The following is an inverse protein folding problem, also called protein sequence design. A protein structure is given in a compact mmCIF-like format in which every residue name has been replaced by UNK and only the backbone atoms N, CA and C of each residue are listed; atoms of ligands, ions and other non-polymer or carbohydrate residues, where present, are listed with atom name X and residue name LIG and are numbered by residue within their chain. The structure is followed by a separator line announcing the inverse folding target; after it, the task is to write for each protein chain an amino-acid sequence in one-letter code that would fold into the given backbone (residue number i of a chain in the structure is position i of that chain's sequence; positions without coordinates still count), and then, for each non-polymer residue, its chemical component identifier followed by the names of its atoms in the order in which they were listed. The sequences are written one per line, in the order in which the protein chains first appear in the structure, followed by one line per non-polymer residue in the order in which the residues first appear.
data_IF_118549789452
#
_entry.id   IF_118549789452
#
_cell.length_a   1.000
_cell.length_b   1.000
_cell.length_c   1.000
_cell.angle_alpha   90.00
_cell.angle_beta   90.00
_cell.angle_gamma   90.00
#
_symmetry.space_group_name_H-M   'P 1'
#
loop_
_entity.id
_entity.type
_entity.pdbx_description
1 polymer ?
#
# COMPACT_ATOMS: atom_id res chain seq x y z
N UNK A 1 -23.68 16.55 26.27
CA UNK A 1 -22.39 16.00 25.95
C UNK A 1 -22.42 15.60 24.73
N UNK A 2 -22.57 16.95 23.56
CA UNK A 2 -22.41 17.19 21.81
C UNK A 2 -21.26 15.77 21.50
N UNK A 3 -22.08 14.62 21.07
CA UNK A 3 -21.02 13.50 20.35
C UNK A 3 -20.17 14.24 19.50
N UNK A 4 -18.89 14.36 19.72
CA UNK A 4 -18.80 14.32 18.42
C UNK A 4 -18.41 13.62 17.22
N UNK A 5 -18.64 13.76 16.14
CA UNK A 5 -18.42 12.66 15.07
C UNK A 5 -17.31 11.99 15.11
N UNK A 6 -17.37 10.69 15.07
CA UNK A 6 -16.24 10.10 15.27
C UNK A 6 -15.03 10.41 13.30
N UNK A 7 -16.52 10.83 12.45
CA UNK A 7 -15.71 11.16 10.67
C UNK A 7 -15.44 12.33 10.96
N UNK A 8 -14.10 12.89 10.61
CA UNK A 8 -13.22 14.28 10.74
C UNK A 8 -13.12 14.67 9.48
N UNK A 9 -12.36 13.53 8.64
CA UNK A 9 -11.21 13.92 7.80
C UNK A 9 -11.78 13.66 6.29
N UNK A 10 -12.93 12.73 5.82
CA UNK A 10 -13.69 12.26 4.94
C UNK A 10 -14.34 12.78 4.16
N UNK A 11 -15.13 12.58 3.40
CA UNK A 11 -16.64 12.94 2.27
C UNK A 11 -17.04 11.69 1.58
N UNK A 12 -18.43 11.38 1.75
CA UNK A 12 -18.79 10.05 1.12
C UNK A 12 -18.50 10.67 -0.37
N UNK A 13 -18.22 9.50 -1.17
CA UNK A 13 -18.19 9.55 -2.66
C UNK A 13 -19.36 9.67 -2.89
N UNK A 14 -19.49 10.32 -4.22
CA UNK A 14 -21.15 10.43 -5.18
C UNK A 14 -21.21 8.99 -5.62
N UNK A 15 -22.42 8.77 -5.46
CA UNK A 15 -22.94 7.34 -6.08
C UNK A 15 -22.42 6.85 -6.92
N UNK A 16 -22.40 7.67 -8.76
CA UNK A 16 -22.36 7.76 -9.89
C UNK A 16 -20.25 7.44 -10.26
N UNK A 17 -19.94 7.59 -9.15
CA UNK A 17 -18.45 7.37 -9.22
C UNK A 17 -17.73 6.35 -9.15
N UNK A 18 -18.71 5.16 -8.28
CA UNK A 18 -17.97 3.68 -7.86
C UNK A 18 -19.56 2.72 -8.20
N UNK A 19 -20.98 3.43 -8.76
CA UNK A 19 -21.99 2.35 -8.70
C UNK A 19 -21.73 1.71 -10.36
N UNK A 20 -21.61 0.56 -10.42
CA UNK A 20 -21.62 0.08 -11.45
C UNK A 20 -21.59 -1.64 -11.22
N UNK A 21 -21.34 -2.72 -12.76
CA UNK A 21 -22.25 -3.73 -12.71
C UNK A 21 -20.91 -4.48 -11.77
N UNK A 22 -19.52 -3.74 -11.72
CA UNK A 22 -18.11 -4.78 -10.69
C UNK A 22 -18.79 -3.98 -9.60
N UNK A 23 -19.58 -3.11 -8.87
CA UNK A 23 -18.93 -3.30 -7.57
C UNK A 23 -19.97 -3.23 -6.86
N UNK A 24 -19.58 -4.54 -6.32
CA UNK A 24 -19.88 -5.46 -5.19
C UNK A 24 -19.99 -5.13 -4.25
N UNK A 25 -19.75 -4.08 -3.27
CA UNK A 25 -19.39 -4.35 -1.94
C UNK A 25 -20.81 -3.29 -1.13
N UNK A 26 -20.92 -3.73 -0.31
CA UNK A 26 -22.33 -3.08 0.22
C UNK A 26 -22.00 -1.98 1.28
N UNK A 27 -20.76 -1.18 1.68
CA UNK A 27 -20.30 -0.01 2.39
C UNK A 27 -20.28 1.28 1.30
N UNK A 28 -20.83 2.25 1.65
CA UNK A 28 -20.57 3.56 1.06
C UNK A 28 -19.18 4.18 1.24
N UNK A 29 -18.51 3.86 -0.28
CA UNK A 29 -17.17 4.78 -0.04
C UNK A 29 -16.95 6.20 0.76
N UNK A 30 -15.50 6.31 1.23
CA UNK A 30 -15.43 7.32 1.74
C UNK A 30 -14.09 8.14 1.33
N UNK A 31 -13.49 9.38 1.04
CA UNK A 31 -12.55 9.76 0.25
C UNK A 31 -11.62 11.51 1.01
N UNK A 32 -10.81 10.61 1.53
CA UNK A 32 -10.08 12.04 2.38
C UNK A 32 -10.18 13.20 1.44
N UNK A 33 -10.65 14.26 2.32
CA UNK A 33 -11.20 15.99 1.87
C UNK A 33 -9.88 16.52 1.11
N UNK A 34 -8.99 16.61 2.04
CA UNK A 34 -7.55 16.19 1.08
C UNK A 34 -6.57 15.44 0.08
N UNK A 35 -7.68 14.88 -0.52
CA UNK A 35 -7.45 13.83 -1.43
C UNK A 35 -5.95 14.48 -1.98
N UNK A 36 -5.64 15.48 -2.74
CA UNK A 36 -5.21 16.09 -3.52
C UNK A 36 -3.33 16.05 -2.86
N UNK A 37 -3.04 15.43 -1.35
CA UNK A 37 -1.99 15.71 -0.52
C UNK A 37 -1.95 14.05 -0.67
N UNK A 38 -2.64 13.30 -1.04
CA UNK A 38 -2.04 11.74 -1.74
C UNK A 38 -1.89 11.56 -3.29
N UNK A 39 -2.47 12.27 -3.55
CA UNK A 39 -1.70 12.71 -5.30
C UNK A 39 -0.67 13.38 -5.28
N UNK A 40 0.06 14.47 -4.72
CA UNK A 40 1.20 14.69 -4.22
C UNK A 40 2.32 13.73 -3.84
N UNK A 41 1.89 13.06 -2.53
CA UNK A 41 2.79 12.02 -2.55
C UNK A 41 3.26 11.13 -3.09
N UNK A 42 1.97 10.98 -3.89
CA UNK A 42 2.19 9.75 -5.05
C UNK A 42 3.00 10.10 -6.49
N UNK A 43 3.32 11.50 -6.65
CA UNK A 43 3.76 12.22 -8.03
C UNK A 43 5.61 12.41 -6.90
N UNK A 44 5.24 12.66 -5.69
CA UNK A 44 6.48 12.96 -4.89
C UNK A 44 7.52 11.64 -5.17
N UNK A 45 6.91 10.58 -4.78
CA UNK A 45 7.32 9.19 -5.00
C UNK A 45 7.71 9.04 -6.49
N UNK A 46 7.28 9.03 -6.97
CA UNK A 46 7.42 8.98 -9.04
C UNK A 46 8.92 9.21 -9.27
N UNK A 47 8.45 11.21 -9.10
CA UNK A 47 9.61 12.14 -9.31
C UNK A 47 11.04 11.55 -8.32
N UNK A 48 11.00 10.78 -7.10
CA UNK A 48 12.25 10.62 -6.51
C UNK A 48 12.87 9.46 -7.17
N UNK A 49 11.73 8.27 -7.49
CA UNK A 49 12.33 7.19 -7.81
C UNK A 49 13.27 7.46 -9.40
N UNK A 50 12.67 8.45 -10.13
CA UNK A 50 12.55 8.37 -11.57
C UNK A 50 14.41 9.56 -11.27
N UNK A 51 14.30 9.94 -10.03
CA UNK A 51 15.67 10.63 -9.55
C UNK A 51 16.49 9.56 -9.57
N UNK A 52 16.56 8.89 -8.76
CA UNK A 52 17.19 7.87 -8.02
C UNK A 52 18.94 7.47 -8.58
N UNK A 53 18.33 6.94 -9.71
CA UNK A 53 19.19 6.25 -10.59
C UNK A 53 19.63 6.25 -11.64
N UNK A 54 20.31 5.88 -12.77
CA UNK A 54 20.20 6.08 -14.13
C UNK A 54 19.77 4.81 -14.73
N UNK A 55 19.49 3.70 -13.76
CA UNK A 55 19.20 2.21 -13.96
C UNK A 55 17.93 2.53 -13.09
N UNK A 56 17.48 3.04 -12.17
CA UNK A 56 15.74 3.47 -12.28
C UNK A 56 15.53 3.76 -13.59
N UNK A 57 15.96 4.62 -14.29
CA UNK A 57 15.35 6.07 -15.61
C UNK A 57 15.21 4.12 -16.34
N UNK A 58 16.47 3.37 -16.78
CA UNK A 58 16.29 2.69 -17.38
C UNK A 58 15.23 1.38 -17.17
N UNK A 59 14.79 1.03 -16.03
CA UNK A 59 14.28 0.44 -15.50
C UNK A 59 12.79 0.46 -15.87
N UNK A 60 12.61 1.64 -15.33
CA UNK A 60 11.17 2.29 -16.03
C UNK A 60 11.05 2.50 -17.47
N UNK A 61 12.01 2.59 -18.60
CA UNK A 61 11.98 2.64 -19.44
C UNK A 61 11.95 0.83 -20.59
N UNK A 62 11.94 -0.23 -19.37
CA UNK A 62 12.21 -1.76 -19.68
C UNK A 62 11.01 -2.31 -19.99
N UNK A 63 9.77 -1.43 -19.74
CA UNK A 63 8.51 -1.30 -19.67
C UNK A 63 8.23 -1.50 -21.38
N UNK A 64 9.08 -1.14 -22.42
CA UNK A 64 8.69 -0.82 -24.00
C UNK A 64 7.13 -1.61 -24.58
N UNK A 65 7.13 -2.95 -24.28
CA UNK A 65 6.04 -3.57 -24.75
C UNK A 65 4.73 -3.17 -24.20
N UNK A 66 4.58 -2.84 -22.55
CA UNK A 66 3.43 -2.43 -21.67
C UNK A 66 3.90 -1.24 -21.16
N UNK A 67 3.25 -0.28 -21.47
CA UNK A 67 3.54 1.56 -20.89
C UNK A 67 2.77 1.53 -19.48
N UNK A 68 3.48 0.19 -18.96
CA UNK A 68 3.02 0.85 -17.22
C UNK A 68 4.22 1.57 -16.95
N UNK A 69 3.68 2.94 -16.97
CA UNK A 69 4.19 4.20 -15.87
C UNK A 69 3.13 3.91 -14.71
N UNK A 70 2.96 2.69 -14.30
CA UNK A 70 1.91 2.36 -13.20
C UNK A 70 1.81 3.26 -12.38
N UNK A 71 1.17 4.18 -12.22
CA UNK A 71 0.31 5.38 -11.32
C UNK A 71 -0.44 3.83 -9.96
N UNK A 72 0.79 3.64 -8.95
CA UNK A 72 0.07 3.01 -7.92
C UNK A 72 -1.11 2.93 -7.57
N UNK A 73 -1.84 4.68 -6.46
CA UNK A 73 -2.00 4.73 -6.04
C UNK A 73 -2.92 5.90 -6.84
N UNK A 74 -2.54 6.35 -7.92
CA UNK A 74 -3.07 7.35 -8.54
C UNK A 74 -4.08 6.62 -9.15
N UNK A 75 -5.44 7.50 -9.25
CA UNK A 75 -6.80 7.09 -9.45
C UNK A 75 -7.62 8.44 -9.93
N UNK A 76 -7.82 8.98 -11.72
CA UNK A 76 -8.06 10.11 -11.68
C UNK A 76 -10.04 9.77 -12.00
N UNK A 77 -10.51 8.71 -12.35
CA UNK A 77 -11.83 8.68 -11.97
C UNK A 77 -12.37 8.73 -10.78
N UNK A 78 -12.02 7.66 -9.57
CA UNK A 78 -12.51 7.37 -8.67
C UNK A 78 -12.03 7.86 -7.38
N UNK A 79 -10.87 8.64 -7.59
CA UNK A 79 -9.79 9.71 -6.20
C UNK A 79 -8.46 8.28 -5.95
N UNK A 80 -7.00 9.01 -5.16
CA UNK A 80 -6.23 8.23 -4.83
C UNK A 80 -6.30 7.06 -4.08
N UNK A 81 -5.80 5.66 -4.48
CA UNK A 81 -5.83 5.10 -3.53
C UNK A 81 -5.94 4.91 -1.80
N UNK A 82 -4.81 5.61 -2.06
CA UNK A 82 -4.76 6.37 -0.44
C UNK A 82 -5.37 6.61 0.62
N UNK A 83 -6.23 7.90 -0.47
CA UNK A 83 -7.35 8.81 0.14
C UNK A 83 -8.50 7.95 0.20
N UNK A 84 -9.09 6.81 -0.44
CA UNK A 84 -9.67 5.76 -0.55
C UNK A 84 -9.96 5.00 1.26
N UNK A 85 -8.45 4.50 0.75
CA UNK A 85 -8.28 3.36 1.91
C UNK A 85 -8.02 4.12 3.49
N UNK A 86 -7.24 5.03 3.47
CA UNK A 86 -6.70 5.55 4.81
C UNK A 86 -7.67 6.86 4.39
N UNK A 87 -9.21 7.22 4.94
CA UNK A 87 -9.87 8.35 4.48
C UNK A 87 -10.25 8.98 5.84
N UNK A 88 -9.90 8.96 6.93
CA UNK A 88 -9.70 9.38 8.11
C UNK A 88 -7.82 9.38 8.28
N UNK A 89 -6.78 9.32 7.82
CA UNK A 89 -5.77 9.60 8.08
C UNK A 89 -5.74 11.04 8.78
N UNK A 90 -5.07 11.90 9.38
CA UNK A 90 -4.74 12.36 9.98
C UNK A 90 -3.78 13.57 8.38
N UNK A 91 -4.12 14.69 8.07
CA UNK A 91 -3.89 15.56 6.90
C UNK A 91 -2.46 15.37 6.62
N UNK A 92 -1.76 15.78 8.34
CA UNK A 92 -0.22 15.92 8.28
C UNK A 92 0.40 14.90 8.03
N UNK A 93 -0.01 13.42 7.88
CA UNK A 93 0.45 12.20 7.51
C UNK A 93 0.08 11.60 6.52
N UNK A 94 -1.02 12.04 5.96
CA UNK A 94 -1.63 11.82 4.46
C UNK A 94 -0.55 11.07 3.05
N UNK A 95 0.25 12.47 3.04
CA UNK A 95 1.03 12.65 2.20
C UNK A 95 2.27 11.70 2.16
N UNK A 96 2.53 11.35 3.28
CA UNK A 96 3.86 10.37 3.49
C UNK A 96 3.14 9.18 3.25
N UNK A 97 1.59 9.00 3.76
CA UNK A 97 1.56 7.66 3.95
C UNK A 97 1.47 7.33 2.67
N UNK A 98 0.77 8.02 1.52
CA UNK A 98 0.39 7.70 0.19
C UNK A 98 2.00 7.87 -0.63
N UNK A 99 3.23 8.12 -0.26
CA UNK A 99 4.41 8.08 -1.02
C UNK A 99 5.26 6.62 -0.52
N UNK A 100 4.56 6.26 0.30
CA UNK A 100 5.13 5.04 1.30
C UNK A 100 4.44 3.43 0.07
N UNK A 101 3.22 4.16 -0.28
CA UNK A 101 2.17 3.15 -0.56
C UNK A 101 2.60 3.11 -1.76
N UNK A 102 2.50 4.59 -2.50
CA UNK A 102 3.21 4.43 -4.08
C UNK A 102 4.39 3.49 -3.98
N UNK A 103 5.40 3.52 -3.28
CA UNK A 103 6.77 2.99 -3.39
C UNK A 103 6.20 1.53 -3.41
N UNK A 104 5.57 1.45 -2.89
CA UNK A 104 5.15 -0.32 -2.31
C UNK A 104 4.71 -0.86 -3.73
N UNK A 105 3.83 0.10 -4.27
CA UNK A 105 3.22 -0.50 -5.73
C UNK A 105 4.72 -0.74 -6.99
N UNK A 106 5.26 0.17 -6.66
CA UNK A 106 6.38 0.17 -7.50
C UNK A 106 7.52 -0.77 -7.30
N UNK A 107 7.44 -1.25 -6.21
CA UNK A 107 8.54 -1.97 -5.44
C UNK A 107 8.12 -3.75 -5.92
N UNK A 108 6.68 -3.23 -5.90
CA UNK A 108 6.02 -5.14 -5.97
C UNK A 108 5.81 -5.16 -7.51
N UNK A 109 6.17 -4.23 -8.28
CA UNK A 109 6.18 -4.57 -10.05
C UNK A 109 7.34 -4.84 -10.30
N UNK A 110 8.54 -4.41 -9.55
CA UNK A 110 10.08 -4.52 -9.79
C UNK A 110 10.50 -5.64 -9.15
N UNK A 111 9.74 -6.46 -7.82
CA UNK A 111 9.97 -7.69 -7.97
C UNK A 111 9.27 -8.60 -8.92
N UNK A 112 7.88 -8.32 -8.93
CA UNK A 112 7.51 -9.40 -9.84
C UNK A 112 7.99 -9.76 -11.45
N UNK A 113 8.16 -8.33 -12.25
CA UNK A 113 8.42 -8.49 -13.71
C UNK A 113 10.37 -8.48 -13.86
N UNK A 114 11.12 -9.12 -12.61
CA UNK A 114 12.36 -9.13 -12.79
C UNK A 114 12.70 -10.31 -13.97
N UNK A 115 13.12 -10.25 -15.22
CA UNK A 115 13.58 -11.10 -15.72
C UNK A 115 14.31 -11.76 -15.33
N UNK A 116 15.43 -11.37 -14.20
CA UNK A 116 16.60 -11.80 -13.34
C UNK A 116 15.86 -11.76 -12.02
N UNK A 117 15.19 -12.62 -11.44
CA UNK A 117 14.80 -12.88 -9.55
C UNK A 117 16.39 -12.84 -8.99
N UNK A 118 16.94 -12.72 -9.26
CA UNK A 118 18.59 -12.54 -8.76
C UNK A 118 18.34 -11.69 -7.24
N UNK A 119 18.33 -12.80 -6.10
CA UNK A 119 18.33 -12.06 -5.24
C UNK A 119 19.26 -11.24 -4.97
N UNK A 120 20.34 -10.78 -5.22
CA UNK A 120 21.28 -9.92 -5.10
C UNK A 120 20.65 -8.41 -5.43
N UNK A 121 19.92 -8.27 -6.42
CA UNK A 121 19.30 -7.15 -7.00
C UNK A 121 17.82 -6.21 -6.34
N UNK A 122 17.42 -7.63 -5.85
CA UNK A 122 16.08 -7.43 -4.99
C UNK A 122 16.64 -6.82 -3.70
N UNK A 123 17.71 -7.92 -3.05
CA UNK A 123 18.09 -7.33 -1.83
C UNK A 123 18.78 -5.82 -2.45
N UNK A 124 19.18 -5.15 -3.26
CA UNK A 124 19.73 -3.61 -3.63
C UNK A 124 18.36 -2.87 -3.71
N UNK A 125 17.24 -2.84 -4.16
CA UNK A 125 16.08 -2.23 -3.87
C UNK A 125 15.75 -2.07 -2.85
N UNK A 126 15.83 -3.13 -1.84
CA UNK A 126 15.10 -3.48 -0.28
C UNK A 126 15.78 -2.23 0.22
N UNK A 127 17.50 -2.17 0.12
CA UNK A 127 18.67 -1.43 0.72
C UNK A 127 18.02 0.25 0.12
N UNK A 128 18.11 0.51 -1.05
CA UNK A 128 17.94 1.72 -1.39
C UNK A 128 16.64 2.56 -0.88
N UNK A 129 14.95 2.01 -1.18
CA UNK A 129 14.31 1.59 0.07
C UNK A 129 14.24 2.64 1.39
N UNK A 130 15.14 1.31 1.91
CA UNK A 130 15.42 2.36 3.53
C UNK A 130 16.43 2.86 3.75
N UNK A 131 17.11 3.26 3.13
CA UNK A 131 18.37 4.68 2.78
C UNK A 131 16.98 6.01 2.80
N UNK A 132 16.17 5.92 2.04
CA UNK A 132 15.54 6.76 1.42
C UNK A 132 14.66 7.20 2.65
N UNK A 133 13.65 6.06 3.08
CA UNK A 133 12.80 6.11 4.33
C UNK A 133 13.69 6.75 5.55
N UNK A 134 14.49 6.65 6.05
CA UNK A 134 15.41 6.89 6.86
C UNK A 134 16.19 8.28 6.67
N UNK A 135 16.06 8.83 5.85
CA UNK A 135 16.69 10.19 5.59
C UNK A 135 15.35 11.36 5.25
N UNK A 136 14.45 10.82 5.45
CA UNK A 136 13.24 11.72 5.25
C UNK A 136 12.56 11.58 7.09
N UNK A 137 13.60 11.22 8.17
CA UNK A 137 12.79 10.96 9.39
C UNK A 137 13.68 12.37 10.73
N UNK A 138 13.84 13.36 9.78
CA UNK A 138 14.23 14.07 10.43
C UNK A 138 13.45 15.90 9.99
N UNK A 139 12.29 15.35 11.30
CA UNK A 139 11.49 16.82 11.09
C UNK A 139 10.36 16.92 11.86
N UNK A 140 10.96 17.44 12.89
CA UNK A 140 10.09 17.55 14.69
C UNK A 140 8.85 17.30 14.48
N UNK A 141 8.48 16.41 15.17
CA UNK A 141 6.71 16.67 16.11
C UNK A 141 6.61 15.27 16.62
N UNK A 142 6.75 15.32 18.10
CA UNK A 142 6.00 14.64 19.30
C UNK A 142 6.32 13.02 19.20
N UNK A 143 6.70 12.69 20.79
CA UNK A 143 7.33 11.04 21.23
C UNK A 143 6.64 10.12 20.87
N UNK A 144 5.55 10.29 20.46
CA UNK A 144 4.69 8.80 19.68
C UNK A 144 4.67 8.63 18.72
N UNK A 145 4.57 9.12 17.99
CA UNK A 145 4.39 9.28 16.02
C UNK A 145 5.71 8.41 15.61
N UNK A 146 7.27 8.55 16.26
CA UNK A 146 8.35 8.42 16.04
C UNK A 146 8.57 6.56 15.96
N UNK A 147 7.94 6.03 17.03
CA UNK A 147 7.99 4.41 17.19
C UNK A 147 7.03 4.11 16.63
N UNK A 148 5.60 4.59 16.21
CA UNK A 148 5.01 3.97 14.70
C UNK A 148 5.95 3.98 13.79
N UNK A 149 6.27 5.01 13.59
CA UNK A 149 6.80 5.04 12.01
C UNK A 149 7.87 4.16 11.84
N UNK A 150 9.13 3.89 12.99
CA UNK A 150 9.84 3.12 12.80
C UNK A 150 9.13 1.40 12.80
N UNK A 151 8.13 1.55 13.58
CA UNK A 151 7.67 -0.07 13.45
C UNK A 151 7.09 -0.16 11.97
N UNK A 152 6.68 0.63 11.42
CA UNK A 152 5.98 0.64 9.98
C UNK A 152 7.16 0.24 8.97
N UNK A 153 8.38 1.07 9.33
CA UNK A 153 9.40 0.28 8.26
C UNK A 153 10.29 -0.62 8.69
N UNK A 154 10.36 -1.10 10.07
CA UNK A 154 10.69 -2.13 10.47
C UNK A 154 10.21 -3.22 9.86
N UNK A 155 8.80 -3.55 9.54
CA UNK A 155 7.52 -4.96 9.34
C UNK A 155 7.75 -4.47 7.82
N UNK A 156 7.90 -3.29 6.76
CA UNK A 156 8.64 -3.46 5.66
C UNK A 156 9.54 -3.86 5.55
N UNK A 157 10.48 -3.71 6.16
CA UNK A 157 12.03 -4.43 5.45
C UNK A 157 11.91 -6.08 6.00
N UNK A 158 11.30 -6.58 7.12
CA UNK A 158 10.41 -7.86 7.16
C UNK A 158 10.36 -8.51 6.38
N UNK A 159 9.24 -7.48 5.84
CA UNK A 159 8.30 -8.61 4.72
C UNK A 159 8.91 -8.88 3.47
N UNK A 160 9.64 -7.85 3.08
CA UNK A 160 10.51 -7.60 2.13
C UNK A 160 11.55 -8.69 1.53
N UNK A 161 12.26 -9.06 2.97
CA UNK A 161 13.11 -10.22 2.85
C UNK A 161 12.34 -11.45 2.36
N UNK A 162 10.80 -11.88 2.91
CA UNK A 162 10.12 -12.73 2.94
C UNK A 162 9.40 -12.49 1.48
N UNK A 163 9.34 -11.92 0.61
CA UNK A 163 8.40 -12.00 -0.27
C UNK A 163 9.33 -12.39 -1.79
N UNK A 164 10.58 -12.46 -1.85
CA UNK A 164 11.59 -13.00 -2.91
C UNK A 164 11.58 -14.82 -2.45
N UNK A 165 11.01 -15.03 -1.74
CA UNK A 165 11.25 -16.47 -1.00
C UNK A 165 10.09 -17.26 -1.84
N UNK A 166 8.91 -16.61 -1.42
CA UNK A 166 7.55 -17.21 -1.31
C UNK A 166 6.54 -17.27 -2.19
N UNK A 167 7.20 -16.66 -3.68
CA UNK A 167 6.10 -16.21 -5.09
C UNK A 167 5.93 -17.36 -5.57
N UNK A 168 7.07 -18.53 -6.23
CA UNK A 168 7.13 -19.42 -7.32
C UNK A 168 6.59 -20.48 -6.25
N UNK A 169 5.56 -20.38 -4.97
CA UNK A 169 5.15 -21.68 -4.12
C UNK A 169 3.37 -22.14 -4.84
N UNK A 170 3.14 -23.09 -5.08
CA UNK A 170 2.06 -23.40 -5.92
C UNK A 170 0.95 -23.80 -4.73
N UNK A 171 -0.05 -23.27 -4.59
CA UNK A 171 -1.43 -24.06 -4.10
C UNK A 171 -2.34 -24.94 -4.54
N UNK A 172 -3.29 -25.40 -3.93
CA UNK A 172 -4.47 -26.50 -4.04
C UNK A 172 -5.56 -26.34 -3.44
N UNK A 173 -5.19 -25.52 -2.16
CA UNK A 173 -6.46 -25.55 -1.27
C UNK A 173 -6.43 -23.82 -0.96
N UNK A 174 -7.71 -23.39 -1.01
CA UNK A 174 -7.94 -21.77 -0.64
C UNK A 174 -7.10 -21.12 0.28
N UNK A 175 -7.29 -22.20 1.41
CA UNK A 175 -7.55 -21.70 3.12
C UNK A 175 -5.86 -21.28 2.44
N UNK A 176 -5.07 -22.42 2.49
CA UNK A 176 -3.43 -22.21 2.50
C UNK A 176 -2.84 -20.99 1.48
N UNK A 177 -3.21 -21.34 0.44
CA UNK A 177 -3.17 -19.71 -0.52
C UNK A 177 -3.77 -18.55 0.38
N UNK A 178 -4.42 -18.47 0.91
CA UNK A 178 -4.90 -17.07 1.70
C UNK A 178 -3.83 -16.73 3.03
N UNK A 179 -3.85 -17.70 3.67
CA UNK A 179 -2.39 -17.95 4.64
C UNK A 179 -0.84 -17.40 4.39
N UNK A 180 -0.88 -17.46 3.00
CA UNK A 180 0.16 -17.13 2.08
C UNK A 180 0.15 -15.74 1.37
N UNK A 181 -1.52 -15.51 1.12
CA UNK A 181 -1.63 -14.55 0.43
C UNK A 181 -1.67 -13.02 1.06
N UNK A 182 -2.21 -13.45 2.37
CA UNK A 182 -2.17 -12.07 3.37
C UNK A 182 -1.04 -11.08 3.47
N UNK A 183 0.33 -12.18 3.49
CA UNK A 183 1.45 -11.92 3.64
C UNK A 183 2.44 -10.54 2.31
N UNK A 184 1.89 -12.05 0.97
CA UNK A 184 2.59 -11.32 0.40
C UNK A 184 1.83 -9.85 -0.64
N UNK A 185 0.84 -9.95 -0.25
CA UNK A 185 -0.65 -8.67 -0.45
C UNK A 185 0.19 -7.59 0.17
N UNK A 186 1.30 -7.39 1.37
CA UNK A 186 1.36 -6.74 2.13
C UNK A 186 0.52 -6.25 3.40
N UNK A 187 -0.48 -7.04 3.80
CA UNK A 187 -1.66 -6.83 4.67
C UNK A 187 -0.83 -6.13 5.91
N UNK A 188 -0.38 -6.75 6.61
CA UNK A 188 0.41 -6.74 8.08
C UNK A 188 0.72 -5.42 8.44
N UNK A 189 1.92 -5.01 7.28
CA UNK A 189 2.79 -3.31 7.10
C UNK A 189 1.41 -2.49 6.63
N UNK A 190 0.71 -2.87 5.79
CA UNK A 190 -0.18 -1.36 5.70
C UNK A 190 -1.62 -1.44 6.64
N UNK A 191 -1.86 -2.72 7.27
CA UNK A 191 -2.58 -2.19 8.57
C UNK A 191 -1.80 -1.18 9.28
N UNK A 192 -0.63 -1.75 9.55
CA UNK A 192 0.53 -0.72 10.88
C UNK A 192 0.41 0.24 10.16
N UNK A 193 0.63 0.98 8.56
CA UNK A 193 0.67 1.78 7.87
C UNK A 193 -0.86 2.51 8.25
N UNK A 194 -2.03 2.16 8.24
CA UNK A 194 -3.05 2.76 8.39
C UNK A 194 -3.23 2.89 9.81
N UNK A 195 -3.09 2.23 10.69
CA UNK A 195 -2.52 2.82 12.18
C UNK A 195 -1.79 4.30 12.15
N UNK A 196 -0.71 4.11 12.08
CA UNK A 196 0.18 5.34 12.20
C UNK A 196 -0.39 6.48 11.23
N UNK A 197 -1.25 6.03 10.24
CA UNK A 197 -1.82 7.64 9.42
C UNK A 197 -3.14 7.93 10.11
N UNK A 198 -3.25 6.81 11.01
CA UNK A 198 -4.77 7.57 11.67
C UNK A 198 -4.61 7.75 13.66
N UNK A 199 -2.78 7.76 14.01
CA UNK A 199 -2.65 7.73 15.08
C UNK A 199 -2.86 7.45 16.33
N UNK A 200 -3.57 5.77 15.94
CA UNK A 200 -3.94 5.11 16.82
C UNK A 200 -2.85 3.36 16.81
N UNK A 201 -3.19 2.74 17.79
CA UNK A 201 -2.40 1.73 17.76
C UNK A 201 -2.91 0.38 18.59
N UNK A 202 -3.38 -0.65 18.21
CA UNK A 202 -3.83 -1.35 19.37
C UNK A 202 -3.01 -2.25 20.10
N UNK A 203 -3.29 -2.47 21.10
CA UNK A 203 -2.98 -3.51 21.97
C UNK A 203 -3.14 -4.90 21.83
N UNK A 204 -1.75 -5.78 22.09
CA UNK A 204 -2.18 -7.35 21.80
C UNK A 204 -3.35 -7.92 22.26
N UNK A 205 -3.75 -7.37 23.36
CA UNK A 205 -5.20 -8.17 23.71
C UNK A 205 -5.99 -7.12 22.91
N UNK A 206 -6.61 -6.17 22.00
CA UNK A 206 -7.63 -5.45 21.03
C UNK A 206 -7.31 -6.40 19.94
N UNK A 207 -5.64 -6.17 19.12
CA UNK A 207 -5.54 -7.32 18.29
C UNK A 207 -6.20 -8.69 18.06
N UNK A 208 -6.44 -9.18 19.43
CA UNK A 208 -6.63 -10.91 19.51
C UNK A 208 -8.44 -10.88 19.72
N UNK A 209 -8.99 -9.67 20.46
CA UNK A 209 -10.16 -9.37 20.40
C UNK A 209 -10.89 -9.33 19.01
N UNK A 210 -10.41 -8.55 18.06
CA UNK A 210 -10.47 -7.55 16.71
C UNK A 210 -10.29 -8.57 15.65
N UNK A 211 -9.32 -9.86 16.13
CA UNK A 211 -9.07 -10.91 14.77
C UNK A 211 -10.46 -11.50 14.06
N UNK A 212 -11.23 -11.99 14.53
CA UNK A 212 -12.25 -12.48 13.53
C UNK A 212 -12.64 -11.25 12.16
N UNK A 213 -12.76 -10.07 12.95
CA UNK A 213 -13.07 -9.01 11.97
C UNK A 213 -11.97 -8.85 11.01
N UNK A 214 -10.79 -8.84 11.74
CA UNK A 214 -9.70 -8.08 10.87
C UNK A 214 -9.36 -9.19 9.81
N UNK A 215 -9.30 -10.81 10.28
CA UNK A 215 -9.04 -11.50 9.11
C UNK A 215 -9.98 -11.34 8.08
N UNK A 216 -11.78 -11.44 8.57
CA UNK A 216 -12.37 -11.62 7.24
C UNK A 216 -12.16 -10.20 6.40
N UNK A 217 -12.04 -8.95 7.16
CA UNK A 217 -11.29 -7.85 6.01
C UNK A 217 -10.25 -8.58 5.16
N UNK A 218 -8.91 -8.72 5.62
CA UNK A 218 -7.66 -9.04 4.44
C UNK A 218 -8.13 -10.13 4.07
N UNK A 219 -9.05 -11.05 3.86
CA UNK A 219 -9.20 -12.12 3.27
C UNK A 219 -10.08 -11.48 2.01
N UNK A 220 -10.60 -10.91 2.20
CA UNK A 220 -12.11 -10.23 1.77
C UNK A 220 -10.84 -9.04 0.25
N UNK A 221 -10.16 -8.23 1.13
CA UNK A 221 -9.02 -7.68 0.43
C UNK A 221 -8.21 -8.36 -0.83
N UNK A 222 -7.46 -9.20 -0.33
CA UNK A 222 -6.64 -10.23 -1.42
C UNK A 222 -7.30 -10.77 -2.12
N UNK A 223 -8.79 -11.37 -2.01
CA UNK A 223 -9.82 -11.79 -3.24
C UNK A 223 -9.35 -10.46 -4.22
N UNK A 224 -10.45 -9.73 -3.94
CA UNK A 224 -10.69 -8.03 -4.52
C UNK A 224 -9.70 -7.89 -5.21
N UNK A 225 -8.44 -8.09 -4.80
CA UNK A 225 -6.92 -7.66 -5.61
C UNK A 225 -6.80 -8.54 -6.18
N UNK A 226 -6.67 -9.91 -6.12
CA UNK A 226 -6.35 -10.85 -7.29
C UNK A 226 -7.87 -10.80 -8.22
N UNK A 227 -9.20 -10.58 -8.07
CA UNK A 227 -10.15 -10.56 -8.99
C UNK A 227 -9.48 -9.33 -10.10
N UNK A 228 -9.39 -8.04 -9.32
CA UNK A 228 -9.34 -6.88 -10.39
C UNK A 228 -7.43 -6.49 -11.11
N UNK A 229 -6.83 -7.33 -10.39
CA UNK A 229 -5.10 -7.69 -10.76
C UNK A 229 -5.58 -8.88 -12.11
N UNK A 230 -6.37 -9.92 -11.94
CA UNK A 230 -6.00 -10.95 -12.11
C UNK A 230 -5.67 -11.26 -13.97
N UNK A 231 -6.27 -10.42 -15.02
CA UNK A 231 -6.32 -9.70 -16.45
C UNK A 231 -4.54 -8.99 -16.50
N UNK A 232 -4.43 -7.99 -16.04
CA UNK A 232 -2.91 -7.63 -15.82
C UNK A 232 -1.81 -8.79 -15.39
N UNK A 233 -2.07 -9.71 -14.72
CA UNK A 233 -1.32 -10.44 -13.69
C UNK A 233 -0.91 -11.72 -14.65
N UNK A 234 -2.14 -12.50 -15.52
CA UNK A 234 -2.26 -13.17 -16.62
C UNK A 234 -1.29 -13.25 -17.86
N UNK A 235 -1.50 -11.72 -18.18
CA UNK A 235 -1.19 -11.29 -19.40
C UNK A 235 0.50 -11.20 -19.33
N UNK A 236 1.23 -11.53 -18.20
CA UNK A 236 2.48 -11.72 -18.02
C UNK A 236 3.06 -12.96 -17.57
N UNK A 237 2.52 -14.20 -17.70
CA UNK A 237 2.66 -15.33 -17.79
C UNK A 237 2.33 -16.32 -18.89
#
# INVERSE_FOLDING_TARGET
MTRQSFIRNSIPLPRHTYEGEEYFCRFTPRIHRDARLSDAGSWQCQVDFLKSSNDARAGADRNKDVHSYAVGCINPVVGNFTALCACEALSDRLALTTYMVEYAYIHDDVIEYSDKKDESHLQKANEQLMEGLTLAGDTSRGPKSKDHAKETLRIWKEMSAVFVQIRDMKFTVLEDYLKFRVVDAGCPWTMTLLCFSMDFKLTPEEEKQTSAITSAVIDSWVLVNDYFSWEKEWSNY
#
